data_IF_428120410373
#
_entry.id   IF_428120410373
#
_cell.length_a   1.000
_cell.length_b   1.000
_cell.length_c   1.000
_cell.angle_alpha   90.00
_cell.angle_beta   90.00
_cell.angle_gamma   90.00
#
_symmetry.space_group_name_H-M   'P 1'
#
loop_
_entity.id
_entity.type
_entity.pdbx_description
1 polymer ?
#
# COMPACT_ATOMS: atom_id res chain seq x y z
N UNK A 1 0.20 18.00 -15.55
CA UNK A 1 1.36 16.82 -14.89
C UNK A 1 1.76 15.74 -14.90
N UNK A 2 2.53 14.95 -15.07
CA UNK A 2 2.06 13.59 -15.23
C UNK A 2 2.49 13.05 -13.66
N UNK A 3 1.88 11.92 -13.41
CA UNK A 3 1.91 11.16 -11.79
C UNK A 3 2.95 10.61 -11.78
N UNK A 4 3.31 11.15 -10.75
CA UNK A 4 5.05 10.87 -10.45
C UNK A 4 5.48 10.38 -8.84
N UNK A 5 6.21 9.07 -8.73
CA UNK A 5 6.21 8.15 -7.26
C UNK A 5 7.73 9.25 -6.76
N UNK A 6 7.62 9.91 -5.90
CA UNK A 6 8.79 10.44 -4.77
C UNK A 6 9.57 9.15 -3.98
N UNK A 7 10.74 8.73 -4.85
CA UNK A 7 11.09 8.07 -3.93
C UNK A 7 11.96 8.19 -2.76
N UNK A 8 11.89 8.83 -2.66
CA UNK A 8 12.92 9.88 -1.26
C UNK A 8 11.71 9.79 -0.08
N UNK A 9 10.82 10.82 -0.84
CA UNK A 9 9.93 11.01 0.41
C UNK A 9 9.16 9.61 0.63
N UNK A 10 8.91 8.87 -0.38
CA UNK A 10 8.17 7.42 0.19
C UNK A 10 9.34 6.54 1.04
N UNK A 11 10.47 6.76 0.98
CA UNK A 11 11.12 6.15 2.05
C UNK A 11 11.47 6.68 3.30
N UNK A 12 11.47 8.00 3.50
CA UNK A 12 11.37 8.88 4.70
C UNK A 12 9.91 8.30 5.42
N UNK A 13 8.91 8.19 4.58
CA UNK A 13 7.36 7.84 5.09
C UNK A 13 7.44 6.36 5.77
N UNK A 14 7.96 5.63 4.78
CA UNK A 14 8.46 4.52 5.04
C UNK A 14 8.83 4.13 6.86
N UNK A 15 9.74 4.97 6.52
CA UNK A 15 11.01 5.00 7.66
C UNK A 15 10.16 5.65 9.12
N UNK A 16 9.65 6.16 8.78
CA UNK A 16 8.38 7.34 9.97
C UNK A 16 7.44 5.93 10.50
N UNK A 17 6.56 4.95 9.59
CA UNK A 17 5.13 4.28 9.80
C UNK A 17 6.22 3.09 10.24
N UNK A 18 7.25 2.55 10.42
CA UNK A 18 7.98 1.20 10.90
C UNK A 18 8.45 1.64 12.21
N UNK A 19 9.14 3.08 12.35
CA UNK A 19 9.39 3.83 13.79
C UNK A 19 8.15 3.77 14.81
N UNK A 20 6.87 4.16 14.11
CA UNK A 20 5.69 4.66 14.55
C UNK A 20 5.04 3.20 15.12
N UNK A 21 5.48 2.06 14.40
CA UNK A 21 4.82 0.33 14.83
C UNK A 21 5.61 -0.20 15.56
N UNK A 22 6.93 0.39 15.68
CA UNK A 22 8.17 -0.57 16.91
C UNK A 22 8.95 -1.30 16.06
N UNK A 23 8.63 -1.61 14.58
CA UNK A 23 9.46 -2.01 13.39
C UNK A 23 10.79 -1.86 12.95
N UNK A 24 11.63 -2.56 13.04
CA UNK A 24 13.23 -2.29 12.40
C UNK A 24 13.54 -2.78 11.30
N UNK A 25 14.61 -2.14 10.75
CA UNK A 25 14.98 -2.76 9.45
C UNK A 25 15.08 -4.48 9.40
N UNK A 26 15.47 -4.63 10.55
CA UNK A 26 16.25 -5.93 10.75
C UNK A 26 14.85 -6.82 10.65
N UNK A 27 14.18 -6.08 11.46
CA UNK A 27 12.64 -7.26 10.87
C UNK A 27 12.08 -7.24 9.91
N UNK A 28 12.00 -6.14 9.22
CA UNK A 28 11.82 -6.07 7.49
C UNK A 28 12.81 -7.39 6.92
N UNK A 29 13.48 -7.03 6.99
CA UNK A 29 14.69 -8.30 6.35
C UNK A 29 14.52 -9.77 6.72
N UNK A 30 13.92 -10.08 7.73
CA UNK A 30 13.92 -11.39 8.04
C UNK A 30 12.23 -11.83 7.19
N UNK A 31 11.84 -10.83 7.76
CA UNK A 31 9.72 -11.03 7.61
C UNK A 31 9.83 -11.28 5.53
N UNK A 32 10.42 -10.12 5.07
CA UNK A 32 10.36 -10.75 3.88
C UNK A 32 11.52 -11.36 3.01
N UNK A 33 12.51 -11.75 4.08
CA UNK A 33 13.04 -12.68 3.27
C UNK A 33 14.44 -11.94 2.36
N UNK A 34 14.57 -10.72 2.73
CA UNK A 34 15.39 -10.29 1.79
C UNK A 34 17.15 -10.53 1.92
N UNK A 35 17.84 -10.71 1.02
CA UNK A 35 19.25 -11.09 1.07
C UNK A 35 20.10 -10.14 1.40
N UNK A 36 19.59 -8.99 2.27
CA UNK A 36 20.85 -7.60 2.79
C UNK A 36 19.96 -7.01 3.70
N UNK A 37 20.23 -6.18 4.67
CA UNK A 37 19.67 -4.75 5.58
C UNK A 37 19.73 -4.02 4.31
N UNK A 38 20.95 -3.91 3.72
CA UNK A 38 21.25 -2.66 2.90
C UNK A 38 20.13 -2.47 1.56
N UNK A 39 19.18 -3.35 1.57
CA UNK A 39 18.12 -3.32 0.48
C UNK A 39 16.86 -2.05 1.25
N UNK A 40 16.31 -2.44 2.40
CA UNK A 40 15.87 -1.63 3.72
C UNK A 40 16.42 0.13 3.52
N UNK A 41 17.80 0.14 3.56
CA UNK A 41 18.16 1.35 3.91
C UNK A 41 18.18 1.86 2.65
N UNK A 42 18.34 1.18 1.15
CA UNK A 42 18.16 1.62 -0.24
C UNK A 42 16.72 2.26 -0.29
N UNK A 43 15.64 1.67 0.45
CA UNK A 43 14.74 2.25 0.32
C UNK A 43 14.22 3.68 0.61
N UNK A 44 14.81 4.00 2.42
CA UNK A 44 14.98 4.99 3.51
C UNK A 44 15.55 6.37 2.45
N UNK A 45 16.87 5.59 1.70
CA UNK A 45 17.50 6.66 0.91
C UNK A 45 16.70 7.06 -0.07
N UNK A 46 15.94 6.63 -0.84
CA UNK A 46 14.76 6.61 -1.57
C UNK A 46 15.72 6.43 -3.10
N UNK A 47 17.24 4.97 -3.34
CA UNK A 47 17.49 4.69 -4.14
C UNK A 47 16.57 4.09 -5.15
N UNK A 48 15.55 2.86 -4.30
CA UNK A 48 14.73 2.28 -4.85
C UNK A 48 13.68 2.15 -4.36
N UNK A 49 12.65 1.87 -4.83
CA UNK A 49 11.08 1.40 -4.46
C UNK A 49 11.26 -0.05 -4.05
N UNK A 50 11.07 -0.58 -2.95
CA UNK A 50 10.18 -1.70 -2.84
C UNK A 50 9.47 -2.43 -4.05
N UNK A 51 9.64 -3.87 -4.41
CA UNK A 51 8.95 -4.36 -5.29
C UNK A 51 7.85 -4.14 -4.87
N UNK A 52 6.60 -4.83 -5.96
CA UNK A 52 4.94 -4.52 -5.76
C UNK A 52 4.32 -5.44 -4.55
N UNK A 53 5.09 -7.09 -4.68
CA UNK A 53 5.35 -7.88 -3.81
C UNK A 53 5.62 -7.83 -2.33
N UNK A 54 6.49 -7.28 -2.25
CA UNK A 54 7.43 -6.20 -0.92
C UNK A 54 6.12 -5.46 -0.80
N UNK A 55 5.40 -4.33 -1.45
CA UNK A 55 5.04 -3.22 -1.23
C UNK A 55 3.37 -4.07 -0.26
N UNK A 56 2.85 -5.13 -1.11
CA UNK A 56 1.76 -5.98 -0.75
C UNK A 56 2.01 -6.23 0.55
N UNK A 57 3.13 -6.91 1.19
CA UNK A 57 3.50 -7.56 2.58
C UNK A 57 4.19 -6.70 3.45
N UNK A 58 4.65 -5.70 3.02
CA UNK A 58 4.44 -4.29 3.83
C UNK A 58 3.46 -3.35 4.22
N UNK A 59 2.65 -4.10 3.43
CA UNK A 59 1.08 -2.86 3.59
C UNK A 59 0.41 -4.23 4.66
N UNK A 60 0.53 -5.20 4.69
CA UNK A 60 -0.16 -6.12 5.94
C UNK A 60 0.54 -6.30 7.39
N UNK A 61 1.64 -6.24 7.08
CA UNK A 61 2.17 -6.19 8.30
C UNK A 61 2.25 -4.99 9.01
N UNK A 62 2.67 -3.93 8.25
CA UNK A 62 2.61 -2.50 8.82
C UNK A 62 1.22 -1.77 9.43
N UNK A 63 0.04 -3.12 9.18
CA UNK A 63 -1.47 -2.14 8.73
C UNK A 63 -1.71 -0.99 8.45
N UNK A 64 -1.22 -0.61 6.71
CA UNK A 64 -1.37 0.37 6.44
C UNK A 64 -1.91 0.14 4.86
N UNK A 65 -2.81 1.07 4.30
CA UNK A 65 -2.86 0.95 2.64
C UNK A 65 -1.67 1.14 2.06
N UNK A 66 -1.29 0.52 1.29
CA UNK A 66 0.14 1.18 0.01
C UNK A 66 0.06 2.53 -0.47
N UNK A 67 -1.03 2.89 -0.78
CA UNK A 67 -1.47 4.02 -0.93
C UNK A 67 -0.55 5.00 0.35
N UNK A 68 -0.24 4.68 1.57
CA UNK A 68 -0.23 5.66 2.43
C UNK A 68 1.28 5.70 3.01
N UNK A 69 2.40 4.49 2.03
CA UNK A 69 3.40 4.18 2.04
C UNK A 69 3.83 4.94 1.02
N UNK A 70 3.45 4.94 -0.27
CA UNK A 70 3.92 5.44 -1.61
C UNK A 70 3.47 7.48 -1.33
N UNK A 71 4.57 8.17 -1.57
CA UNK A 71 4.88 9.15 -1.67
C UNK A 71 4.57 10.11 -3.56
N UNK A 72 4.16 10.88 -3.99
CA UNK A 72 4.26 11.09 -4.74
C UNK A 72 3.02 12.55 -4.76
N UNK A 73 3.38 13.31 -6.61
CA UNK A 73 2.43 14.63 -6.97
C UNK A 73 1.16 14.14 -6.92
N UNK A 74 0.53 13.31 -6.87
CA UNK A 74 -0.80 12.63 -7.45
C UNK A 74 -1.89 13.42 -5.84
N UNK A 75 -2.45 13.69 -5.84
CA UNK A 75 -3.68 14.56 -5.17
C UNK A 75 -4.30 13.03 -5.04
N UNK A 76 -4.88 13.33 -3.41
CA UNK A 76 -5.39 12.10 -2.68
C UNK A 76 -5.93 11.39 -3.27
N UNK A 77 -6.33 10.34 -3.52
CA UNK A 77 -7.61 10.16 -4.29
C UNK A 77 -8.22 9.83 -3.04
N UNK A 78 -9.93 10.69 -2.93
CA UNK A 78 -10.60 10.52 -2.37
C UNK A 78 -11.65 9.02 -2.51
N UNK A 79 -11.76 8.69 -1.56
CA UNK A 79 -12.92 6.96 -1.65
C UNK A 79 -14.02 7.48 -1.47
N UNK A 80 -14.64 8.34 -2.77
CA UNK A 80 -16.15 8.45 -2.66
C UNK A 80 -16.47 6.72 -3.11
N UNK A 81 -17.94 6.81 -3.30
CA UNK A 81 -18.56 5.55 -3.48
C UNK A 81 -18.32 6.20 -5.01
N UNK A 82 -18.24 5.21 -5.72
CA UNK A 82 -18.48 4.73 -6.94
C UNK A 82 -19.38 5.30 -7.64
N UNK A 83 -20.00 5.98 -7.61
CA UNK A 83 -21.59 6.51 -7.85
C UNK A 83 -22.05 5.59 -9.83
N UNK A 84 -22.53 4.60 -9.21
CA UNK A 84 -22.84 3.47 -10.01
C UNK A 84 -23.67 4.18 -10.86
N UNK A 85 -23.56 4.40 -12.14
CA UNK A 85 -24.69 4.92 -13.33
C UNK A 85 -25.52 4.17 -13.09
N UNK A 86 -26.92 4.30 -12.84
CA UNK A 86 -28.05 3.10 -12.55
C UNK A 86 -28.40 2.72 -14.05
N UNK A 87 -27.59 1.38 -13.94
CA UNK A 87 -27.49 0.44 -15.18
C UNK A 87 -28.21 -0.78 -14.38
N UNK A 88 -29.43 -1.71 -14.90
CA UNK A 88 -29.55 -2.74 -14.11
C UNK A 88 -28.59 -3.99 -14.16
N UNK A 89 -27.39 -3.76 -14.69
CA UNK A 89 -26.35 -5.09 -14.97
C UNK A 89 -25.21 -4.40 -13.75
N UNK A 90 -25.05 -3.15 -13.72
CA UNK A 90 -24.43 -2.94 -12.57
C UNK A 90 -24.70 -3.07 -11.36
N UNK A 91 -26.02 -3.00 -11.60
CA UNK A 91 -27.15 -3.48 -9.89
C UNK A 91 -26.72 -4.73 -9.50
N UNK A 92 -26.73 -5.61 -10.68
CA UNK A 92 -26.62 -7.15 -10.19
C UNK A 92 -25.57 -7.07 -9.88
N UNK A 93 -24.49 -6.33 -10.43
CA UNK A 93 -22.86 -6.62 -10.11
C UNK A 93 -22.51 -6.75 -9.06
N UNK A 94 -23.41 -5.05 -8.89
CA UNK A 94 -22.61 -4.74 -6.97
C UNK A 94 -23.67 -5.50 -6.00
N UNK A 95 -24.91 -5.79 -6.38
CA UNK A 95 -25.79 -6.48 -5.49
C UNK A 95 -25.06 -8.23 -5.09
N UNK A 96 -24.42 -8.41 -6.00
CA UNK A 96 -23.70 -9.86 -6.04
C UNK A 96 -22.23 -9.65 -5.25
N UNK A 97 -21.39 -9.00 -5.29
CA UNK A 97 -20.42 -8.39 -4.63
C UNK A 97 -20.89 -8.54 -3.11
N UNK A 98 -21.57 -7.74 -3.00
CA UNK A 98 -22.50 -7.63 -1.33
C UNK A 98 -22.32 -8.65 -0.82
N UNK A 99 -23.20 -9.75 -1.37
CA UNK A 99 -23.63 -10.79 -1.54
C UNK A 99 -22.25 -11.93 -0.92
N UNK A 100 -21.81 -11.62 -1.83
CA UNK A 100 -20.17 -12.58 -2.12
C UNK A 100 -19.45 -12.08 -0.29
N UNK A 101 -19.20 -10.51 -0.13
CA UNK A 101 -18.34 -10.25 1.03
C UNK A 101 -19.36 -10.53 2.29
N UNK A 102 -20.28 -10.93 2.46
CA UNK A 102 -21.50 -10.96 3.91
C UNK A 102 -20.65 -12.56 3.65
N UNK A 103 -20.81 -13.27 2.52
CA UNK A 103 -20.16 -15.10 2.74
C UNK A 103 -19.12 -14.82 3.04
N UNK A 104 -17.90 -14.11 2.98
CA UNK A 104 -16.51 -14.70 3.14
C UNK A 104 -16.28 -14.16 4.35
N UNK A 105 -17.09 -12.96 5.37
CA UNK A 105 -16.76 -12.43 6.41
C UNK A 105 -17.76 -13.06 7.41
N UNK A 106 -18.73 -13.77 7.35
CA UNK A 106 -19.20 -14.81 8.27
C UNK A 106 -18.14 -15.77 8.77
#
# INVERSE_FOLDING_TARGET
MFPTINLRETGVNLHRIMDKRGITPKDIKEILNLGSIQTVYNWFNGLNMPTVDNLYALSQFLQVPIDEIICGNRKAIRSEPIVIIENPRTRRLYAYYKQLNRMLVA
#
